data_IF_921314373726
#
_entry.id   IF_921314373726
#
_cell.length_a   1.000
_cell.length_b   1.000
_cell.length_c   1.000
_cell.angle_alpha   90.00
_cell.angle_beta   90.00
_cell.angle_gamma   90.00
#
_symmetry.space_group_name_H-M   'P 1'
#
loop_
_entity.id
_entity.type
_entity.pdbx_description
1 polymer ?
#
# COMPACT_ATOMS: atom_id res chain seq x y z
N UNK A 1 -37.36 -17.12 -10.81
CA UNK A 1 -36.44 -16.70 -9.98
C UNK A 1 -37.23 -16.05 -8.23
N UNK A 2 -36.80 -17.06 -7.04
CA UNK A 2 -37.05 -16.51 -5.93
C UNK A 2 -36.30 -14.92 -5.76
N UNK A 3 -37.56 -13.93 -5.10
CA UNK A 3 -36.96 -13.16 -4.47
C UNK A 3 -36.09 -13.01 -3.53
N UNK A 4 -35.70 -14.09 -2.48
CA UNK A 4 -35.12 -14.23 -1.20
C UNK A 4 -33.31 -14.52 -2.42
N UNK A 5 -33.35 -15.34 -3.24
CA UNK A 5 -32.00 -15.74 -4.17
C UNK A 5 -31.43 -14.40 -5.01
N UNK A 6 -32.34 -13.58 -5.45
CA UNK A 6 -32.16 -12.24 -5.74
C UNK A 6 -31.39 -11.68 -4.39
N UNK A 7 -31.81 -10.82 -3.86
CA UNK A 7 -31.35 -10.66 -2.68
C UNK A 7 -30.04 -11.16 -2.23
N UNK A 8 -29.77 -12.27 -2.09
CA UNK A 8 -28.15 -13.14 -1.86
C UNK A 8 -27.26 -12.97 -2.83
N UNK A 9 -27.75 -13.19 -4.02
CA UNK A 9 -26.63 -12.43 -5.38
C UNK A 9 -26.63 -11.40 -5.16
N UNK A 10 -27.29 -10.02 -5.07
CA UNK A 10 -26.97 -8.53 -5.12
C UNK A 10 -26.19 -8.32 -3.69
N UNK A 11 -26.13 -9.36 -2.91
CA UNK A 11 -25.54 -9.02 -1.50
C UNK A 11 -24.57 -9.03 -1.80
N UNK A 12 -24.10 -10.38 -2.55
CA UNK A 12 -23.05 -11.16 -2.85
C UNK A 12 -21.76 -10.18 -4.25
N UNK A 13 -22.72 -9.33 -5.04
CA UNK A 13 -22.28 -8.58 -6.18
C UNK A 13 -21.60 -7.10 -4.88
N UNK A 14 -21.93 -6.85 -4.13
CA UNK A 14 -21.79 -5.40 -2.98
C UNK A 14 -20.65 -6.19 -2.42
N UNK A 15 -20.70 -7.66 -1.83
CA UNK A 15 -19.18 -7.71 -1.12
C UNK A 15 -18.40 -7.84 -1.75
N UNK A 16 -18.15 -8.04 -3.15
CA UNK A 16 -16.92 -8.42 -3.66
C UNK A 16 -16.57 -7.17 -4.01
N UNK A 17 -17.01 -5.90 -4.04
CA UNK A 17 -16.78 -4.59 -4.89
C UNK A 17 -15.51 -4.10 -3.74
N UNK A 18 -16.21 -4.51 -1.96
CA UNK A 18 -15.18 -4.25 -0.85
C UNK A 18 -13.79 -4.56 -1.05
N UNK A 19 -14.19 -5.85 -1.24
CA UNK A 19 -12.60 -6.94 -0.99
C UNK A 19 -11.48 -6.71 -2.29
N UNK A 20 -11.75 -5.93 -2.92
CA UNK A 20 -10.94 -5.57 -3.97
C UNK A 20 -9.78 -4.15 -3.72
N UNK A 21 -9.86 -3.61 -2.39
CA UNK A 21 -9.79 -2.41 -2.35
C UNK A 21 -7.93 -2.50 -1.81
N UNK A 22 -7.06 -3.82 -3.19
CA UNK A 22 -5.91 -3.49 -2.54
C UNK A 22 -4.94 -2.33 -3.55
N UNK A 23 -4.79 -1.36 -3.41
CA UNK A 23 -4.36 -0.38 -3.68
C UNK A 23 -2.68 -0.57 -4.55
N UNK A 24 -3.05 -1.23 -5.01
CA UNK A 24 -1.54 -1.82 -5.66
C UNK A 24 -0.98 -0.35 -5.88
N UNK A 25 -0.69 0.72 -6.31
CA UNK A 25 -0.06 1.60 -6.15
C UNK A 25 0.90 1.73 -5.25
N UNK A 26 0.72 1.20 -3.79
CA UNK A 26 1.82 1.34 -2.76
C UNK A 26 2.61 -0.03 -2.41
N UNK A 27 3.95 0.10 -2.75
CA UNK A 27 5.20 -0.66 -2.13
C UNK A 27 5.80 -0.16 -0.93
N UNK A 28 5.61 -1.26 -0.15
CA UNK A 28 6.06 -0.98 1.46
C UNK A 28 7.56 -1.95 1.57
N UNK A 29 8.58 -0.91 1.64
CA UNK A 29 9.94 -1.65 2.09
C UNK A 29 10.07 -1.82 3.71
N UNK A 30 10.75 -2.47 4.31
CA UNK A 30 11.38 -2.28 5.51
C UNK A 30 12.86 -1.82 5.05
N UNK A 31 13.54 -1.01 6.37
CA UNK A 31 14.59 -0.74 5.58
C UNK A 31 15.71 -0.76 7.42
N UNK A 32 17.15 -0.85 7.11
CA UNK A 32 17.81 -0.62 8.27
C UNK A 32 18.07 0.98 8.30
N UNK A 33 19.23 1.27 9.05
CA UNK A 33 19.65 2.26 9.89
C UNK A 33 19.97 3.06 8.78
N UNK A 34 20.35 2.35 7.52
CA UNK A 34 21.59 2.72 6.58
C UNK A 34 20.41 2.73 5.23
N UNK A 35 19.38 3.05 5.32
CA UNK A 35 18.04 2.83 4.28
C UNK A 35 18.15 1.51 3.17
N UNK A 36 19.15 0.47 3.89
CA UNK A 36 19.25 -0.65 3.09
C UNK A 36 17.88 -1.63 3.04
N UNK A 37 17.29 -2.48 1.64
CA UNK A 37 16.64 -3.13 1.90
C UNK A 37 16.43 -4.42 3.20
N UNK A 38 15.85 -4.51 4.26
CA UNK A 38 15.79 -5.19 5.36
C UNK A 38 14.49 -6.59 5.47
N UNK A 39 14.80 -7.00 6.69
CA UNK A 39 13.29 -7.88 6.84
C UNK A 39 12.23 -7.20 8.27
N UNK A 40 10.73 -7.76 8.24
CA UNK A 40 10.04 -7.08 8.92
C UNK A 40 10.53 -7.55 10.57
N UNK A 41 11.62 -8.31 10.73
CA UNK A 41 12.20 -8.67 12.09
C UNK A 41 13.04 -7.37 12.39
N UNK A 42 13.46 -7.16 11.71
CA UNK A 42 15.00 -6.10 12.13
C UNK A 42 15.16 -4.42 11.21
N UNK A 43 14.17 -4.04 11.38
CA UNK A 43 13.85 -2.77 10.79
C UNK A 43 14.03 -1.60 11.24
N UNK A 44 14.37 -0.40 11.26
CA UNK A 44 14.43 0.90 11.75
C UNK A 44 13.19 1.33 11.41
N UNK A 45 12.98 1.40 9.68
CA UNK A 45 12.24 2.15 8.89
C UNK A 45 11.35 1.70 7.80
N UNK A 46 10.34 2.33 8.03
CA UNK A 46 9.61 1.42 6.53
C UNK A 46 9.55 2.83 5.59
N UNK A 47 9.89 2.47 4.73
CA UNK A 47 9.46 3.02 2.99
C UNK A 47 8.53 3.26 2.41
N UNK A 48 7.52 3.92 2.16
CA UNK A 48 6.87 3.97 0.87
C UNK A 48 6.59 4.61 -0.02
N UNK A 49 6.36 3.45 -0.97
CA UNK A 49 6.83 4.31 -2.32
C UNK A 49 5.17 4.46 -2.89
N UNK A 50 4.87 5.44 -3.21
CA UNK A 50 3.40 5.86 -4.36
C UNK A 50 3.75 5.50 -5.26
N UNK A 51 2.88 5.09 -6.39
CA UNK A 51 3.07 4.30 -7.76
C UNK A 51 4.28 3.48 -7.81
N UNK A 52 4.87 2.97 -7.41
CA UNK A 52 5.91 1.97 -7.77
C UNK A 52 5.91 1.11 -9.08
N UNK A 53 4.84 0.63 -8.88
CA UNK A 53 4.31 -0.18 -10.73
C UNK A 53 4.07 0.58 -11.45
N UNK A 54 3.82 2.39 -11.43
CA UNK A 54 3.53 3.14 -13.04
C UNK A 54 5.26 3.47 -13.36
N UNK A 55 4.79 3.49 -14.45
CA UNK A 55 6.15 4.37 -15.48
C UNK A 55 6.37 5.67 -15.27
N UNK A 56 5.79 6.04 -14.00
CA UNK A 56 6.01 7.76 -13.49
C UNK A 56 7.55 8.14 -13.31
N UNK A 57 8.02 8.89 -13.88
CA UNK A 57 9.12 9.85 -13.44
C UNK A 57 9.46 10.07 -12.22
N UNK A 58 8.32 10.89 -11.58
CA UNK A 58 8.57 11.10 -10.53
C UNK A 58 7.47 10.52 -9.94
N UNK A 59 7.50 9.77 -8.33
CA UNK A 59 7.34 9.44 -7.36
C UNK A 59 7.31 10.12 -5.87
N UNK A 60 6.03 10.13 -4.81
CA UNK A 60 6.08 10.39 -3.99
C UNK A 60 6.75 9.12 -2.92
N UNK A 61 7.57 9.87 -2.21
CA UNK A 61 8.67 8.68 -1.18
C UNK A 61 8.01 8.87 0.24
N UNK A 62 7.64 8.55 0.99
CA UNK A 62 7.20 8.43 2.68
C UNK A 62 8.93 7.75 3.58
N UNK A 63 8.90 7.84 4.12
CA UNK A 63 9.76 6.86 5.24
C UNK A 63 9.32 7.05 7.12
N UNK A 64 8.95 6.11 7.40
CA UNK A 64 8.62 6.01 8.38
C UNK A 64 9.31 5.53 9.91
N UNK A 65 9.22 6.03 10.68
CA UNK A 65 10.04 5.44 11.94
C UNK A 65 9.22 3.80 12.44
N UNK A 66 9.47 2.84 12.93
CA UNK A 66 8.89 1.52 13.77
C UNK A 66 7.76 2.47 14.16
N UNK A 67 7.90 3.54 14.68
CA UNK A 67 6.47 4.17 15.49
C UNK A 67 5.72 4.57 14.86
N UNK A 68 5.93 4.47 13.56
CA UNK A 68 4.59 5.50 12.45
C UNK A 68 4.86 6.42 12.26
N UNK A 69 5.75 7.22 12.79
CA UNK A 69 5.99 8.73 12.79
C UNK A 69 6.72 9.14 11.34
N UNK A 70 6.64 9.91 10.75
CA UNK A 70 7.25 10.57 9.51
C UNK A 70 8.54 10.56 10.20
N UNK A 71 9.36 10.34 9.34
CA UNK A 71 10.91 10.74 9.68
C UNK A 71 10.72 11.45 8.57
N UNK A 72 10.44 11.31 6.66
CA UNK A 72 10.81 12.32 5.34
C UNK A 72 9.92 11.82 4.77
N UNK A 73 9.02 12.81 3.98
CA UNK A 73 8.49 12.75 2.66
C UNK A 73 9.19 13.43 1.75
N UNK A 74 9.10 12.78 0.59
CA UNK A 74 9.93 13.47 -0.25
C UNK A 74 9.43 13.30 -1.47
N UNK A 75 9.55 14.11 -3.56
CA UNK A 75 9.62 13.52 -4.33
C UNK A 75 10.53 13.21 -5.02
N UNK A 76 10.56 12.29 -6.24
CA UNK A 76 12.02 12.51 -7.23
C UNK A 76 11.95 13.19 -7.80
N UNK A 77 13.27 13.29 -8.40
CA UNK A 77 13.54 14.87 -9.04
C UNK A 77 13.30 14.08 -11.09
N UNK A 78 12.96 12.99 -11.61
CA UNK A 78 13.07 12.33 -12.31
C UNK A 78 14.24 11.42 -12.09
#
# INVERSE_FOLDING_TARGET
>A
MSSKKLFIYLFLLVLSNTIYSQDIKKKLFYTDAFFVTSNENNFEYIKEIEDYETNKKNYTVKIYYKSGKIYLTGNTLD
#
